data_IF_897976161867
#
_entry.id   IF_897976161867
#
_cell.length_a   1.000
_cell.length_b   1.000
_cell.length_c   1.000
_cell.angle_alpha   90.00
_cell.angle_beta   90.00
_cell.angle_gamma   90.00
#
_symmetry.space_group_name_H-M   'P 1'
#
loop_
_entity.id
_entity.type
_entity.pdbx_description
1 polymer ?
#
# COMPACT_ATOMS: atom_id res chain seq x y z
N UNK A 1 21.05 -14.04 19.34
CA UNK A 1 20.79 -13.03 18.53
C UNK A 1 19.43 -12.75 18.08
N UNK A 2 18.59 -11.78 18.52
CA UNK A 2 17.21 -11.90 17.51
C UNK A 2 17.47 -11.53 16.21
N UNK A 3 16.41 -11.65 15.13
CA UNK A 3 16.28 -10.86 14.12
C UNK A 3 16.51 -9.52 14.28
N UNK A 4 16.82 -8.94 12.95
CA UNK A 4 16.51 -7.56 12.62
C UNK A 4 15.32 -6.93 12.16
N UNK A 5 15.08 -5.51 11.69
CA UNK A 5 13.98 -5.15 11.71
C UNK A 5 13.30 -5.88 9.95
N UNK A 6 12.12 -6.30 9.61
CA UNK A 6 11.73 -6.46 8.10
C UNK A 6 12.10 -5.89 7.24
N UNK A 7 13.18 -5.87 6.10
CA UNK A 7 13.76 -5.57 5.33
C UNK A 7 12.97 -5.63 4.04
N UNK A 8 12.01 -6.88 3.45
CA UNK A 8 11.42 -6.69 2.30
C UNK A 8 10.18 -7.59 3.05
N UNK A 9 9.25 -6.87 1.94
CA UNK A 9 8.17 -7.43 1.85
C UNK A 9 7.78 -7.81 0.20
N UNK A 10 7.51 -9.14 -0.16
CA UNK A 10 6.78 -9.50 -1.35
C UNK A 10 5.38 -9.33 -1.45
N UNK A 11 5.48 -8.40 -2.51
CA UNK A 11 3.92 -8.83 -3.04
C UNK A 11 3.34 -9.28 -4.49
N UNK A 12 3.20 -10.61 -4.43
CA UNK A 12 2.47 -11.39 -5.65
C UNK A 12 1.80 -10.29 -6.60
N UNK A 13 2.43 -10.26 -8.35
CA UNK A 13 1.50 -9.43 -8.92
C UNK A 13 1.69 -10.55 -10.32
N UNK A 14 0.69 -10.28 -11.02
CA UNK A 14 0.62 -10.95 -12.60
C UNK A 14 1.44 -10.08 -13.80
N UNK A 15 1.51 -8.96 -13.86
CA UNK A 15 1.70 -8.03 -14.42
C UNK A 15 2.28 -6.98 -13.92
N UNK A 16 3.52 -6.69 -14.05
CA UNK A 16 4.62 -6.18 -13.18
C UNK A 16 4.62 -4.75 -13.82
N UNK A 17 4.60 -4.71 -14.45
CA UNK A 17 4.59 -2.92 -15.64
C UNK A 17 3.63 -2.43 -15.35
N UNK A 18 2.06 -2.81 -14.66
CA UNK A 18 1.06 -2.88 -14.91
C UNK A 18 1.06 -2.30 -13.00
N UNK A 19 1.75 -3.56 -12.44
CA UNK A 19 1.64 -2.77 -10.95
C UNK A 19 2.77 -1.78 -10.57
N UNK A 20 3.96 -1.73 -11.33
CA UNK A 20 4.55 -0.49 -11.28
C UNK A 20 3.97 0.58 -11.32
N UNK A 21 2.97 1.07 -12.59
CA UNK A 21 2.53 1.91 -12.76
C UNK A 21 1.54 2.48 -11.70
N UNK A 22 1.20 1.48 -11.05
CA UNK A 22 -0.14 1.63 -9.83
C UNK A 22 0.64 2.02 -8.85
N UNK A 23 1.65 1.55 -8.38
CA UNK A 23 2.42 2.37 -7.04
C UNK A 23 3.24 3.37 -7.43
N UNK A 24 3.95 2.84 -8.58
CA UNK A 24 4.17 4.52 -8.79
C UNK A 24 3.58 6.01 -8.84
N UNK A 25 3.05 6.00 -9.87
CA UNK A 25 2.11 6.93 -10.53
C UNK A 25 0.90 7.50 -9.75
N UNK A 26 -0.29 5.84 -9.13
CA UNK A 26 -1.23 6.25 -8.86
C UNK A 26 -1.61 6.75 -6.75
N UNK A 27 -0.24 5.46 -6.28
CA UNK A 27 -0.28 5.66 -4.99
C UNK A 27 1.19 6.68 -4.59
N UNK A 28 1.83 6.68 -5.62
CA UNK A 28 3.15 7.71 -5.32
C UNK A 28 4.44 6.77 -4.29
N UNK A 29 4.35 6.05 -4.26
CA UNK A 29 5.44 4.85 -3.47
C UNK A 29 6.54 4.84 -4.61
N UNK A 30 7.74 5.67 -3.76
CA UNK A 30 9.10 5.20 -4.64
C UNK A 30 9.43 4.13 -5.64
N UNK A 31 9.79 4.23 -6.81
CA UNK A 31 10.48 2.97 -7.10
C UNK A 31 12.02 3.36 -7.18
N UNK A 32 12.36 2.50 -6.64
CA UNK A 32 13.41 1.82 -6.79
C UNK A 32 14.67 1.70 -7.89
N UNK A 33 13.90 0.23 -8.28
CA UNK A 33 14.16 -0.13 -9.50
C UNK A 33 13.31 -1.48 -9.79
N UNK A 34 13.23 -1.46 -11.44
CA UNK A 34 12.68 -2.43 -11.91
C UNK A 34 13.58 -3.18 -12.91
N UNK A 35 13.76 -4.46 -12.70
CA UNK A 35 14.68 -5.84 -13.30
C UNK A 35 14.42 -5.62 -14.59
N UNK A 36 15.52 -5.36 -15.79
CA UNK A 36 15.31 -5.79 -17.07
C UNK A 36 14.81 -7.20 -17.30
N UNK A 37 14.10 -7.55 -18.03
CA UNK A 37 13.96 -8.67 -18.48
C UNK A 37 13.61 -9.95 -17.38
N UNK A 38 13.35 -9.26 -16.45
CA UNK A 38 12.87 -10.37 -15.35
C UNK A 38 11.24 -9.75 -14.53
N UNK A 39 10.29 -10.61 -14.17
CA UNK A 39 9.21 -10.04 -13.79
C UNK A 39 9.09 -9.85 -12.55
N UNK A 40 10.13 -8.32 -12.06
CA UNK A 40 10.29 -8.21 -10.71
C UNK A 40 10.51 -6.98 -10.80
N UNK A 41 10.21 -5.85 -9.89
CA UNK A 41 10.51 -4.35 -9.44
C UNK A 41 10.62 -4.24 -7.81
N UNK A 42 11.35 -3.06 -7.41
CA UNK A 42 11.94 -2.77 -6.18
C UNK A 42 11.05 -1.41 -6.04
N UNK A 43 10.59 -1.12 -4.94
CA UNK A 43 10.21 0.08 -3.75
C UNK A 43 10.83 0.04 -2.94
N UNK A 44 10.74 1.67 -2.48
CA UNK A 44 10.72 1.79 -0.98
C UNK A 44 9.45 2.26 -0.54
N UNK A 45 9.42 1.75 0.58
CA UNK A 45 8.51 2.31 2.04
C UNK A 45 9.18 2.19 3.27
N UNK A 46 9.61 3.49 3.79
CA UNK A 46 10.55 4.14 4.51
C UNK A 46 11.35 2.66 4.78
N UNK A 47 12.16 2.45 5.92
CA UNK A 47 13.08 1.46 5.62
C UNK A 47 12.63 -0.23 5.07
N UNK A 48 11.45 -0.35 4.83
CA UNK A 48 11.12 -1.75 4.12
C UNK A 48 11.01 -1.88 2.51
N UNK A 49 11.82 -2.10 2.07
CA UNK A 49 11.99 -2.50 0.78
C UNK A 49 10.38 -3.43 -0.41
N UNK A 50 9.31 -3.04 -0.57
CA UNK A 50 8.43 -4.07 -1.11
C UNK A 50 8.72 -4.48 -2.75
N UNK A 51 8.36 -5.34 -3.04
CA UNK A 51 9.19 -6.91 -3.62
C UNK A 51 7.75 -6.57 -4.48
N UNK A 52 7.79 -6.41 -5.91
CA UNK A 52 6.41 -6.47 -6.79
C UNK A 52 6.85 -7.60 -7.56
N UNK A 53 6.68 -8.97 -7.59
CA UNK A 53 7.24 -9.71 -8.34
C UNK A 53 5.65 -11.19 -8.80
N UNK A 54 6.18 -11.51 -10.20
CA UNK A 54 5.34 -12.83 -10.04
C UNK A 54 6.24 -14.30 -9.36
N UNK A 55 5.33 -14.91 -8.74
CA UNK A 55 6.03 -15.72 -7.83
C UNK A 55 6.58 -16.73 -8.88
N UNK A 56 7.80 -17.45 -8.22
CA UNK A 56 8.25 -18.48 -8.80
C UNK A 56 7.37 -19.89 -8.87
N UNK A 57 6.59 -19.85 -7.61
CA UNK A 57 5.48 -20.98 -7.24
C UNK A 57 5.01 -20.92 -6.14
N UNK A 58 4.13 -21.44 -5.68
CA UNK A 58 3.19 -21.62 -4.81
C UNK A 58 3.45 -21.31 -3.65
N UNK A 59 4.59 -21.87 -3.24
CA UNK A 59 5.64 -21.44 -1.75
C UNK A 59 5.61 -19.71 -1.52
N UNK A 60 5.95 -18.91 -2.92
CA UNK A 60 6.54 -17.61 -2.50
C UNK A 60 5.23 -16.64 -3.10
N UNK A 61 3.99 -17.35 -3.15
CA UNK A 61 2.51 -16.71 -3.63
C UNK A 61 1.94 -15.60 -2.24
N UNK A 62 1.94 -14.48 -2.33
CA UNK A 62 1.47 -13.81 -1.04
C UNK A 62 -0.03 -13.06 -1.35
N UNK A 63 -0.94 -12.84 -0.43
CA UNK A 63 -1.80 -12.21 -1.07
C UNK A 63 -1.86 -11.05 0.63
N UNK A 64 -1.40 -9.49 0.37
CA UNK A 64 -1.03 -8.67 1.27
C UNK A 64 -2.45 -7.67 1.76
N UNK A 65 -2.32 -6.93 3.25
CA UNK A 65 -3.24 -6.07 2.91
C UNK A 65 -2.07 -5.29 3.68
N UNK A 66 -1.67 -3.74 3.14
CA UNK A 66 -1.06 -2.66 3.00
C UNK A 66 -1.75 -1.56 3.98
N UNK A 67 -0.63 -1.03 4.77
CA UNK A 67 -1.41 0.05 5.39
C UNK A 67 -0.72 1.18 5.44
N UNK A 68 -0.75 2.04 4.60
CA UNK A 68 0.10 3.16 4.06
C UNK A 68 -0.22 4.38 5.30
N UNK A 69 0.49 5.03 5.60
CA UNK A 69 0.33 6.31 6.48
C UNK A 69 -0.20 7.41 5.98
N UNK A 70 -1.00 8.17 5.80
CA UNK A 70 -1.10 9.35 5.16
C UNK A 70 -1.30 10.65 6.11
N UNK A 71 -1.16 11.86 5.55
CA UNK A 71 -0.78 12.67 6.64
C UNK A 71 -2.19 13.57 6.51
N UNK A 72 -2.91 13.45 5.52
CA UNK A 72 -4.34 13.54 5.42
C UNK A 72 -5.53 12.33 4.58
N UNK A 73 -6.03 12.02 5.22
CA UNK A 73 -7.02 10.57 4.65
C UNK A 73 -8.06 11.44 3.52
N UNK A 74 -8.58 12.36 4.26
CA UNK A 74 -9.58 12.76 3.52
C UNK A 74 -9.37 13.65 1.62
N UNK A 75 -8.11 13.63 1.88
CA UNK A 75 -7.45 14.37 1.04
C UNK A 75 -7.19 13.26 -0.09
N UNK A 76 -6.38 12.03 0.82
CA UNK A 76 -5.77 11.08 -0.52
C UNK A 76 -7.19 9.87 -0.96
N UNK A 77 -8.34 10.17 -0.14
CA UNK A 77 -9.66 9.11 -0.72
C UNK A 77 -9.44 9.93 -1.64
N UNK A 78 -9.97 11.64 -1.50
CA UNK A 78 -10.20 12.43 -2.67
C UNK A 78 -9.42 12.09 -4.19
N UNK A 79 -7.96 12.15 -4.00
CA UNK A 79 -7.02 12.14 -4.70
C UNK A 79 -7.02 11.05 -5.73
N UNK A 80 -7.20 9.33 -4.57
CA UNK A 80 -7.42 8.54 -5.47
C UNK A 80 -8.80 8.37 -6.16
N UNK A 81 -10.12 8.50 -5.51
CA UNK A 81 -11.10 8.19 -5.78
C UNK A 81 -11.21 8.90 -7.34
N UNK A 82 -10.86 10.84 -7.09
CA UNK A 82 -11.55 10.99 -8.28
C UNK A 82 -10.74 11.49 -9.80
N UNK A 83 -9.09 11.39 -9.09
CA UNK A 83 -8.29 11.74 -10.09
C UNK A 83 -7.85 10.68 -10.88
N UNK A 84 -7.95 9.57 -9.91
CA UNK A 84 -7.64 7.96 -10.31
C UNK A 84 -8.64 6.86 -10.73
N UNK A 85 -10.00 7.03 -10.51
CA UNK A 85 -11.35 6.09 -10.52
C UNK A 85 -11.04 5.34 -9.43
N UNK A 86 -10.09 4.83 -8.24
CA UNK A 86 -10.11 4.25 -7.27
C UNK A 86 -11.77 3.75 -6.40
N UNK A 87 -12.04 2.67 -6.70
CA UNK A 87 -12.93 2.45 -5.96
C UNK A 87 -13.04 1.95 -4.49
N UNK A 88 -13.66 2.63 -3.46
CA UNK A 88 -13.22 2.70 -2.21
C UNK A 88 -14.50 1.90 -1.43
N UNK A 89 -14.12 1.07 -0.39
CA UNK A 89 -15.11 0.19 0.65
C UNK A 89 -15.89 0.94 1.26
N UNK A 90 -15.75 2.60 1.22
CA UNK A 90 -16.38 3.84 1.80
C UNK A 90 -15.69 4.43 1.57
N UNK A 91 -16.40 6.02 2.54
CA UNK A 91 -15.37 6.97 2.94
C UNK A 91 -14.44 6.90 3.95
N UNK A 92 -13.75 7.25 4.31
CA UNK A 92 -12.90 6.96 5.69
C UNK A 92 -14.09 7.07 6.69
N UNK A 93 -13.48 6.17 7.35
CA UNK A 93 -14.17 5.80 8.68
C UNK A 93 -13.51 5.93 10.05
N UNK A 94 -13.65 6.16 11.01
CA UNK A 94 -13.17 5.78 12.58
C UNK A 94 -13.33 4.36 13.13
N UNK A 95 -11.69 3.55 13.02
CA UNK A 95 -12.20 2.48 13.39
C UNK A 95 -11.13 1.82 14.86
N UNK A 96 -10.93 3.28 15.42
CA UNK A 96 -10.52 3.21 16.86
C UNK A 96 -10.66 4.59 17.73
N UNK A 97 -10.73 4.22 18.62
CA UNK A 97 -10.80 5.85 19.53
C UNK A 97 -10.01 5.06 21.00
N UNK A 98 -9.13 6.04 21.11
CA UNK A 98 -8.91 6.34 22.85
C UNK A 98 -8.66 7.11 23.06
N UNK A 99 -7.54 7.23 24.19
CA UNK A 99 -7.55 8.73 24.70
C UNK A 99 -7.16 9.73 24.55
N UNK A 100 -7.51 10.89 23.61
CA UNK A 100 -7.12 11.57 22.86
C UNK A 100 -7.22 11.86 21.24
N UNK A 101 -7.36 10.30 20.81
CA UNK A 101 -6.73 10.52 19.27
C UNK A 101 -7.87 9.34 18.64
N UNK A 102 -8.16 9.14 17.14
CA UNK A 102 -8.66 8.78 16.42
C UNK A 102 -8.24 8.06 15.22
N UNK A 103 -8.06 6.65 14.89
CA UNK A 103 -7.69 6.24 14.34
C UNK A 103 -8.71 5.92 12.96
N UNK A 104 -8.47 6.96 11.90
CA UNK A 104 -8.85 6.78 10.77
C UNK A 104 -8.33 5.68 9.85
N UNK A 105 -9.86 4.81 9.06
CA UNK A 105 -9.48 3.63 7.40
C UNK A 105 -10.08 4.21 6.63
N UNK A 106 -9.11 4.43 5.47
CA UNK A 106 -10.20 3.62 4.03
C UNK A 106 -9.55 2.87 3.51
N UNK A 107 -10.26 1.93 2.64
CA UNK A 107 -9.36 0.89 1.97
C UNK A 107 -9.71 0.74 0.62
N UNK A 108 -9.22 0.41 -0.21
CA UNK A 108 -9.37 0.33 -2.07
C UNK A 108 -8.14 -1.13 -2.30
N UNK A 109 -8.10 -1.69 -3.44
CA UNK A 109 -7.57 -2.57 -3.98
C UNK A 109 -5.92 -2.31 -4.96
N UNK A 110 -5.22 -2.98 -5.36
CA UNK A 110 -4.44 -2.83 -6.16
C UNK A 110 -4.70 -3.49 -7.58
N UNK A 111 -4.24 -3.49 -8.82
CA UNK A 111 -4.79 -4.33 -9.67
C UNK A 111 -4.66 -6.23 -9.29
N UNK A 112 -4.35 -6.60 -8.30
CA UNK A 112 -4.01 -7.57 -7.88
C UNK A 112 -5.19 -8.18 -7.04
N UNK A 113 -5.70 -7.20 -6.68
CA UNK A 113 -6.51 -7.96 -5.02
C UNK A 113 -5.79 -7.77 -3.93
N UNK A 114 -4.70 -6.95 -3.93
CA UNK A 114 -4.09 -7.23 -2.62
C UNK A 114 -5.03 -5.74 -1.87
N UNK A 115 -5.40 -5.81 -0.43
CA UNK A 115 -5.89 -4.49 0.17
C UNK A 115 -4.94 -3.46 -0.29
N UNK A 116 -5.48 -2.37 -0.05
CA UNK A 116 -4.42 -1.07 0.10
C UNK A 116 -5.42 -0.64 1.35
N UNK A 117 -4.96 0.09 2.35
CA UNK A 117 -5.59 0.63 3.81
C UNK A 117 -4.53 2.18 3.90
N UNK A 118 -5.46 3.41 3.63
CA UNK A 118 -5.04 4.50 4.06
C UNK A 118 -5.10 4.45 5.69
N UNK A 119 -4.12 5.31 6.27
CA UNK A 119 -4.47 5.53 8.11
C UNK A 119 -4.14 6.68 8.29
N UNK A 120 -4.65 7.02 9.18
CA UNK A 120 -4.43 8.35 9.96
C UNK A 120 -4.69 8.67 11.58
N UNK A 121 -3.91 8.52 12.43
CA UNK A 121 -4.17 8.86 13.28
C UNK A 121 -4.47 10.30 13.17
N UNK A 122 -5.95 11.16 14.24
CA UNK A 122 -6.28 12.55 14.51
C UNK A 122 -6.51 12.85 15.74
N UNK A 123 -6.49 14.04 16.35
CA UNK A 123 -6.70 14.41 17.96
C UNK A 123 -8.40 13.82 17.78
N UNK A 124 -8.94 13.60 19.12
CA UNK A 124 -9.55 13.57 19.30
C UNK A 124 -10.52 14.65 19.05
N UNK A 125 -11.76 15.38 18.43
CA UNK A 125 -12.20 16.36 18.68
C UNK A 125 -12.58 16.92 19.88
N UNK A 126 -12.54 18.00 20.12
CA UNK A 126 -13.30 18.76 21.50
C UNK A 126 -14.38 18.71 21.75
#
# INVERSE_FOLDING_TARGET
>A
MALGPVGQIHISVTDVDRSVAFYRDVLGVTLLFQVPGAPMAFFASGQVRLYLGVPENAKFTSRCVLYFTVEDIDAEYARLRDEHGLAFDGAPQVVHRDNGAELWMAFCQDPDGHQIGLMQERPKAA
#
